data_IF_905914264192
#
_entry.id   IF_905914264192
#
_cell.length_a   1.000
_cell.length_b   1.000
_cell.length_c   1.000
_cell.angle_alpha   90.00
_cell.angle_beta   90.00
_cell.angle_gamma   90.00
#
_symmetry.space_group_name_H-M   'P 1'
#
loop_
_entity.id
_entity.type
_entity.pdbx_description
1 polymer ?
#
# COMPACT_ATOMS: atom_id res chain seq x y z
N UNK A 1 15.88 -12.29 23.76
CA UNK A 1 15.45 -11.06 23.59
C UNK A 1 14.27 -10.44 24.47
N UNK A 2 14.92 -10.04 25.68
CA UNK A 2 14.13 -9.29 26.66
C UNK A 2 13.16 -8.70 26.06
N UNK A 3 13.79 -7.67 25.18
CA UNK A 3 12.76 -6.46 24.46
C UNK A 3 11.85 -6.64 23.46
N UNK A 4 11.58 -8.03 22.87
CA UNK A 4 10.21 -9.02 22.44
C UNK A 4 9.12 -8.55 22.76
N UNK A 5 8.63 -9.26 24.13
CA UNK A 5 7.44 -9.14 24.58
C UNK A 5 6.84 -7.66 24.99
N UNK A 6 8.10 -6.97 25.08
CA UNK A 6 7.91 -5.65 25.35
C UNK A 6 6.80 -4.41 24.12
N UNK A 7 7.46 -5.03 23.11
CA UNK A 7 6.75 -4.68 22.01
C UNK A 7 5.85 -4.40 20.86
N UNK A 8 5.27 -5.75 21.89
CA UNK A 8 3.97 -6.59 21.45
C UNK A 8 3.18 -5.75 22.37
N UNK A 9 3.72 -5.69 23.76
CA UNK A 9 2.60 -5.65 24.69
C UNK A 9 2.13 -4.33 24.72
N UNK A 10 3.04 -3.17 23.87
CA UNK A 10 2.97 -1.32 23.69
C UNK A 10 1.92 -1.50 22.15
N UNK A 11 1.32 -2.69 21.16
CA UNK A 11 0.23 -2.36 20.41
C UNK A 11 -0.99 -2.71 20.92
N UNK A 12 -1.19 -3.24 22.01
CA UNK A 12 -2.28 -3.54 22.87
C UNK A 12 -2.71 -1.70 23.39
N UNK A 13 -1.28 -1.55 24.18
CA UNK A 13 -1.80 -0.05 24.75
C UNK A 13 -1.50 0.97 24.37
N UNK A 14 -1.54 0.57 23.07
CA UNK A 14 -1.77 2.30 22.13
C UNK A 14 -2.76 1.78 21.66
N UNK A 15 -3.67 0.72 21.08
CA UNK A 15 -4.89 0.62 21.12
C UNK A 15 -6.21 1.20 22.15
N UNK A 16 -5.73 0.04 23.43
CA UNK A 16 -5.92 1.17 24.70
C UNK A 16 -6.35 2.92 24.68
N UNK A 17 -4.92 3.07 24.55
CA UNK A 17 -4.92 4.52 24.90
C UNK A 17 -5.74 5.72 23.71
N UNK A 18 -5.78 5.18 22.74
CA UNK A 18 -6.47 6.02 21.84
C UNK A 18 -7.56 5.65 21.95
N UNK A 19 -8.33 4.38 22.17
CA UNK A 19 -9.66 4.19 22.47
C UNK A 19 -10.01 5.53 24.08
N UNK A 20 -9.25 5.44 24.99
CA UNK A 20 -9.05 6.41 25.89
C UNK A 20 -9.15 7.42 25.50
N UNK A 21 -8.55 7.85 24.66
CA UNK A 21 -8.74 9.21 23.94
C UNK A 21 -10.00 9.49 23.42
N UNK A 22 -10.40 8.95 22.54
CA UNK A 22 -11.91 8.78 21.93
C UNK A 22 -12.71 9.15 22.79
N UNK A 23 -12.75 8.70 24.43
CA UNK A 23 -13.49 8.81 25.49
C UNK A 23 -13.83 10.24 25.83
N UNK A 24 -12.57 11.07 25.99
CA UNK A 24 -12.11 12.01 25.67
C UNK A 24 -12.78 13.39 24.78
N UNK A 25 -13.31 12.64 23.64
CA UNK A 25 -13.57 13.38 22.51
C UNK A 25 -12.77 13.84 21.57
N UNK A 26 -11.10 13.13 21.82
CA UNK A 26 -9.96 13.36 21.14
C UNK A 26 -10.09 11.90 20.01
N UNK A 27 -10.41 12.55 19.08
CA UNK A 27 -10.02 11.78 18.03
C UNK A 27 -8.70 11.18 16.96
N UNK A 28 -8.15 9.99 17.40
CA UNK A 28 -6.82 9.69 16.95
C UNK A 28 -7.10 8.52 16.10
N UNK A 29 -6.04 8.04 15.18
CA UNK A 29 -5.82 6.80 14.35
C UNK A 29 -4.05 6.73 14.59
N UNK A 30 -3.90 5.39 14.57
CA UNK A 30 -1.88 4.71 14.20
C UNK A 30 -2.24 4.06 12.76
N UNK A 31 -1.23 4.56 11.92
CA UNK A 31 -0.73 4.12 10.76
C UNK A 31 0.56 2.96 11.10
N UNK A 32 0.17 1.48 10.77
CA UNK A 32 1.37 0.64 10.46
C UNK A 32 2.18 1.35 9.19
N UNK A 33 3.42 1.45 9.83
CA UNK A 33 4.53 1.72 8.93
C UNK A 33 6.04 1.06 8.31
N UNK A 34 6.17 -0.04 9.04
CA UNK A 34 7.28 -0.53 9.31
C UNK A 34 7.39 -1.98 8.91
N UNK A 35 6.13 -2.47 8.28
CA UNK A 35 5.02 -4.19 7.96
C UNK A 35 6.30 -4.78 6.96
N UNK A 36 6.66 -4.52 5.96
CA UNK A 36 7.48 -5.16 5.49
C UNK A 36 8.91 -5.24 5.91
N UNK A 37 9.09 -4.48 7.37
CA UNK A 37 10.41 -5.01 8.11
C UNK A 37 10.02 -5.87 9.47
N UNK A 38 9.14 -6.30 9.29
CA UNK A 38 8.39 -6.84 10.35
C UNK A 38 8.61 -8.51 10.99
N UNK A 39 9.00 -8.93 9.71
CA UNK A 39 9.39 -10.19 9.93
C UNK A 39 8.25 -11.36 10.14
N UNK A 40 6.91 -10.65 9.48
CA UNK A 40 5.77 -11.16 9.50
C UNK A 40 4.97 -11.09 10.85
N UNK A 41 5.63 -10.13 11.59
CA UNK A 41 4.88 -9.62 12.95
C UNK A 41 3.80 -8.48 12.81
N UNK A 42 3.57 -7.72 11.38
CA UNK A 42 2.96 -6.94 11.58
C UNK A 42 1.22 -6.85 11.33
N UNK A 43 0.79 -8.24 10.85
CA UNK A 43 -0.47 -9.05 10.60
C UNK A 43 -0.61 -9.84 10.69
N UNK A 44 -0.35 -10.70 11.95
CA UNK A 44 -0.36 -11.96 12.65
C UNK A 44 -1.84 -12.76 12.62
N UNK A 45 -2.00 -13.83 12.18
CA UNK A 45 -3.41 -14.75 12.37
C UNK A 45 -3.62 -15.02 14.02
N UNK A 46 -2.78 -14.60 14.62
CA UNK A 46 -2.99 -14.98 16.51
C UNK A 46 -2.97 -13.57 17.07
N UNK A 47 -3.29 -13.34 17.91
CA UNK A 47 -2.87 -12.02 19.03
C UNK A 47 -1.70 -12.38 19.50
N UNK A 48 -1.18 -10.80 19.94
CA UNK A 48 0.43 -11.19 20.25
C UNK A 48 0.70 -12.04 21.40
N UNK A 49 0.10 -12.85 22.31
CA UNK A 49 0.21 -13.91 23.34
C UNK A 49 -0.15 -15.45 22.65
N UNK A 50 -0.58 -15.26 21.49
CA UNK A 50 -1.04 -16.83 20.55
C UNK A 50 -1.88 -16.75 20.42
N UNK A 51 -3.00 -16.26 21.09
CA UNK A 51 -4.32 -16.76 21.13
C UNK A 51 -5.24 -16.46 19.91
N UNK A 52 -6.23 -17.11 19.55
CA UNK A 52 -7.13 -16.83 18.83
C UNK A 52 -7.19 -15.06 18.62
N UNK A 53 -7.44 -14.60 17.06
CA UNK A 53 -8.14 -13.54 17.30
C UNK A 53 -9.62 -13.20 17.20
N UNK A 54 -10.62 -12.28 17.68
CA UNK A 54 -11.86 -12.96 17.71
C UNK A 54 -12.35 -11.23 17.20
N UNK A 55 -13.85 -11.40 17.57
CA UNK A 55 -14.32 -10.09 16.71
C UNK A 55 -14.03 -8.36 17.59
N UNK A 56 -13.69 -8.78 19.08
CA UNK A 56 -13.61 -7.57 19.75
C UNK A 56 -11.80 -6.96 19.32
N UNK A 57 -11.09 -8.27 19.43
CA UNK A 57 -10.22 -7.83 18.45
C UNK A 57 -10.20 -7.05 17.06
N UNK A 58 -11.07 -7.78 16.31
CA UNK A 58 -10.84 -6.96 15.01
C UNK A 58 -11.54 -5.40 14.93
N UNK A 59 -12.45 -5.03 15.65
CA UNK A 59 -13.13 -4.42 15.82
C UNK A 59 -12.13 -2.93 16.22
N UNK A 60 -11.74 -3.13 17.65
CA UNK A 60 -10.86 -2.61 18.17
C UNK A 60 -9.71 -2.04 17.07
N UNK A 61 -9.30 -3.00 16.61
CA UNK A 61 -7.95 -3.01 15.37
C UNK A 61 -8.64 -2.02 14.36
N UNK A 62 -9.67 -2.18 13.82
CA UNK A 62 -10.28 -1.60 12.81
C UNK A 62 -10.35 0.18 12.89
N UNK A 63 -10.72 0.09 14.68
CA UNK A 63 -11.24 1.62 14.83
C UNK A 63 -9.90 2.36 15.00
N UNK A 64 -8.88 1.99 15.11
CA UNK A 64 -7.98 2.34 15.88
C UNK A 64 -6.86 2.35 14.69
N UNK A 65 -7.14 1.22 13.74
CA UNK A 65 -5.59 1.34 12.64
C UNK A 65 -6.43 0.98 11.19
N UNK A 66 -7.18 1.89 10.89
CA UNK A 66 -8.00 1.53 9.60
C UNK A 66 -6.93 1.71 8.36
N UNK A 67 -5.95 2.28 8.77
CA UNK A 67 -4.93 2.38 6.98
C UNK A 67 -3.98 1.91 7.56
N UNK A 68 -2.62 1.50 6.46
CA UNK A 68 -1.34 0.98 6.52
C UNK A 68 -1.04 1.37 5.41
N UNK A 69 0.59 2.02 5.74
CA UNK A 69 1.69 2.52 4.49
C UNK A 69 1.89 1.70 3.51
N UNK A 70 1.62 1.86 2.11
CA UNK A 70 1.96 0.91 1.13
C UNK A 70 3.16 0.47 0.53
N UNK A 71 4.21 2.16 1.35
CA UNK A 71 5.45 2.20 0.46
C UNK A 71 6.03 4.21 1.33
N UNK A 72 7.38 3.37 1.31
CA UNK A 72 8.13 4.63 1.87
C UNK A 72 9.54 4.16 1.43
N UNK A 73 10.49 5.36 2.12
CA UNK A 73 11.93 4.95 1.52
C UNK A 73 12.20 3.93 1.89
N UNK A 74 12.09 2.55 3.32
CA UNK A 74 12.39 1.80 3.16
C UNK A 74 11.60 0.32 2.16
N UNK A 75 10.79 1.44 1.08
CA UNK A 75 10.95 0.08 -0.29
C UNK A 75 8.97 0.11 0.62
N UNK A 76 8.73 -0.93 -0.34
CA UNK A 76 7.19 -1.66 -0.66
C UNK A 76 7.26 -2.44 0.87
N UNK A 77 5.72 -1.87 1.15
CA UNK A 77 4.78 -2.89 2.09
C UNK A 77 3.68 -3.33 1.40
N UNK A 78 3.65 -3.39 0.27
CA UNK A 78 2.45 -3.70 -0.50
C UNK A 78 2.22 -5.07 -0.74
N UNK A 79 3.20 -5.63 -1.56
CA UNK A 79 3.38 -7.20 -1.73
C UNK A 79 4.88 -7.51 -1.74
N UNK A 80 5.09 -8.70 -1.66
CA UNK A 80 6.29 -9.47 -2.07
C UNK A 80 6.23 -10.26 -3.15
N UNK A 81 6.85 -10.76 -4.20
CA UNK A 81 7.31 -11.57 -5.02
C UNK A 81 6.64 -13.19 -4.34
N UNK A 82 7.54 -13.80 -3.24
CA UNK A 82 7.03 -14.88 -2.18
C UNK A 82 5.41 -14.94 -2.06
N UNK A 83 4.93 -14.05 -1.85
CA UNK A 83 3.39 -14.05 -1.50
C UNK A 83 2.64 -13.72 -2.72
N UNK A 84 2.91 -12.88 -3.46
CA UNK A 84 2.40 -12.64 -4.91
C UNK A 84 3.27 -13.27 -6.06
N UNK A 85 3.60 -14.35 -6.66
CA UNK A 85 4.41 -14.70 -8.04
C UNK A 85 3.96 -14.87 -8.97
N UNK A 86 2.42 -14.34 -9.41
CA UNK A 86 1.91 -14.03 -10.49
C UNK A 86 2.07 -12.81 -10.90
N UNK A 87 2.61 -11.26 -10.08
CA UNK A 87 2.61 -9.99 -10.17
C UNK A 87 3.81 -10.00 -10.60
N UNK A 88 3.77 -9.38 -11.58
CA UNK A 88 5.27 -8.88 -12.55
C UNK A 88 5.82 -7.72 -11.91
N UNK A 89 5.56 -6.56 -10.98
CA UNK A 89 5.82 -5.98 -10.00
C UNK A 89 6.06 -6.01 -8.70
N UNK A 90 5.54 -6.81 -8.25
CA UNK A 90 6.02 -7.69 -6.98
C UNK A 90 7.29 -7.43 -6.25
N UNK A 91 8.17 -7.14 -7.48
CA UNK A 91 9.37 -7.03 -6.86
C UNK A 91 10.41 -5.54 -6.81
N UNK A 92 9.42 -4.95 -7.13
CA UNK A 92 9.62 -3.57 -7.25
C UNK A 92 9.82 -2.77 -5.67
N UNK A 93 11.38 -2.11 -5.34
CA UNK A 93 11.54 -1.52 -3.89
C UNK A 93 11.45 -2.17 -2.86
N UNK A 94 11.97 -3.80 -2.79
CA UNK A 94 12.28 -4.75 -1.92
C UNK A 94 12.58 -4.95 -1.02
N UNK A 95 12.62 -4.63 0.27
CA UNK A 95 13.87 -4.03 1.42
C UNK A 95 13.82 -5.49 2.03
N UNK A 96 15.05 -5.97 2.23
CA UNK A 96 15.65 -7.48 2.54
C UNK A 96 16.22 -7.38 4.00
N UNK A 97 16.04 -6.19 4.97
CA UNK A 97 16.51 -6.64 6.21
C UNK A 97 15.31 -5.81 7.34
N UNK A 98 15.29 -6.81 8.30
CA UNK A 98 13.77 -6.58 9.32
C UNK A 98 14.41 -5.41 10.30
N UNK A 99 13.62 -4.57 10.94
CA UNK A 99 13.89 -3.99 11.37
C UNK A 99 14.69 -4.01 12.64
N UNK A 100 15.79 -4.03 12.93
CA UNK A 100 16.47 -4.50 14.45
C UNK A 100 18.07 -3.45 14.80
N UNK A 101 17.28 -3.17 16.20
CA UNK A 101 17.99 -2.03 16.45
C UNK A 101 19.61 -1.95 17.06
N UNK A 102 19.76 -3.25 17.28
CA UNK A 102 21.34 -3.67 16.91
C UNK A 102 22.18 -3.52 16.00
N UNK A 103 21.39 -3.86 14.72
CA UNK A 103 22.86 -4.02 13.52
C UNK A 103 22.23 -3.60 11.99
N UNK A 104 20.67 -3.73 11.98
CA UNK A 104 19.88 -3.74 11.30
C UNK A 104 20.18 -4.40 9.67
N UNK A 105 20.69 -5.39 10.43
CA UNK A 105 21.04 -6.39 9.10
C UNK A 105 20.53 -7.60 9.32
N UNK A 106 19.34 -8.03 9.51
CA UNK A 106 19.04 -9.59 9.98
C UNK A 106 18.23 -9.77 8.58
N UNK A 107 18.42 -10.44 7.82
CA UNK A 107 17.32 -10.90 6.85
C UNK A 107 16.28 -11.20 7.13
N UNK A 108 14.79 -10.23 6.29
CA UNK A 108 13.70 -10.73 6.60
C UNK A 108 13.33 -12.46 6.30
N UNK A 109 13.00 -13.46 6.95
CA UNK A 109 12.53 -14.62 7.43
C UNK A 109 11.34 -14.88 6.91
N UNK A 110 10.42 -14.48 7.44
CA UNK A 110 8.73 -14.54 7.62
C UNK A 110 8.13 -13.40 7.03
N UNK A 111 7.94 -13.79 5.45
CA UNK A 111 7.05 -12.74 4.86
C UNK A 111 5.91 -12.11 4.66
N UNK A 112 4.98 -13.51 4.99
CA UNK A 112 3.45 -13.45 5.48
C UNK A 112 3.30 -13.19 6.59
N UNK A 113 1.98 -11.68 6.64
CA UNK A 113 2.06 -10.98 7.69
C UNK A 113 3.20 -10.38 7.56
N UNK A 114 3.67 -9.88 6.74
CA UNK A 114 4.55 -8.49 6.89
C UNK A 114 3.92 -7.49 5.46
N UNK A 115 2.81 -7.58 4.92
CA UNK A 115 2.83 -7.42 3.26
C UNK A 115 1.19 -7.10 3.46
N UNK A 116 0.56 -5.57 2.86
CA UNK A 116 -0.63 -5.27 2.83
C UNK A 116 -1.58 -6.12 2.40
N UNK A 117 -1.33 -6.48 0.52
CA UNK A 117 -1.88 -7.32 0.03
C UNK A 117 -2.35 -9.09 0.85
N UNK A 118 -1.65 -9.45 1.67
CA UNK A 118 -1.21 -10.44 2.44
C UNK A 118 -2.01 -10.15 3.34
N UNK A 119 -2.58 -9.42 4.45
CA UNK A 119 -3.29 -8.82 5.32
C UNK A 119 -4.43 -8.70 4.60
N UNK A 120 -4.93 -8.39 3.79
CA UNK A 120 -5.82 -7.90 2.89
C UNK A 120 -6.74 -9.42 2.63
N UNK A 121 -5.76 -10.46 2.11
CA UNK A 121 -6.35 -11.93 2.14
C UNK A 121 -6.33 -12.50 3.16
N UNK A 122 -5.52 -12.41 4.46
CA UNK A 122 -5.77 -12.58 5.76
C UNK A 122 -7.38 -12.41 6.45
N UNK A 123 -7.46 -11.18 6.03
CA UNK A 123 -8.68 -10.37 6.42
C UNK A 123 -9.90 -11.67 6.04
N UNK A 124 -9.94 -11.64 4.95
CA UNK A 124 -10.62 -12.36 3.80
C UNK A 124 -11.35 -13.86 4.74
N UNK A 125 -10.12 -14.11 4.55
CA UNK A 125 -10.00 -15.90 5.61
C UNK A 125 -10.58 -15.58 6.56
N UNK A 126 -10.61 -14.71 7.71
CA UNK A 126 -10.79 -15.01 9.06
C UNK A 126 -12.50 -14.48 8.84
N UNK A 127 -13.08 -13.42 7.60
CA UNK A 127 -14.79 -13.07 7.39
C UNK A 127 -14.89 -14.67 7.05
N UNK A 128 -14.38 -14.96 6.30
CA UNK A 128 -15.03 -16.83 5.72
C UNK A 128 -15.16 -17.78 6.52
N UNK A 129 -14.48 -17.47 7.29
CA UNK A 129 -14.12 -18.94 8.63
C UNK A 129 -14.95 -18.07 9.79
N UNK A 130 -15.18 -16.97 10.06
CA UNK A 130 -15.08 -16.83 11.65
C UNK A 130 -16.71 -15.45 11.66
N UNK A 131 -16.10 -14.85 10.61
CA UNK A 131 -17.87 -14.25 10.45
C UNK A 131 -17.06 -12.56 10.80
N UNK A 132 -16.01 -12.46 10.98
CA UNK A 132 -15.31 -10.82 11.22
C UNK A 132 -14.05 -10.96 10.38
N UNK A 133 -13.69 -9.69 10.00
CA UNK A 133 -12.32 -8.87 9.76
C UNK A 133 -11.19 -8.28 10.50
N UNK A 134 -10.07 -8.97 10.84
CA UNK A 134 -9.40 -7.94 11.46
C UNK A 134 -8.34 -6.87 10.46
N UNK A 135 -8.49 -7.16 8.99
CA UNK A 135 -7.63 -6.72 8.13
C UNK A 135 -8.45 -5.69 6.99
N UNK A 136 -9.19 -5.21 7.25
CA UNK A 136 -10.42 -4.24 6.42
C UNK A 136 -9.16 -2.73 5.86
N UNK A 137 -8.48 -2.81 5.52
CA UNK A 137 -7.36 -1.76 5.53
C UNK A 137 -7.63 -1.30 4.00
N UNK A 138 -7.29 0.43 4.42
CA UNK A 138 -6.98 1.43 3.29
C UNK A 138 -5.25 1.36 3.32
N UNK A 139 -5.07 2.47 2.07
CA UNK A 139 -3.88 2.38 1.97
C UNK A 139 -3.51 3.78 1.95
N UNK A 140 -2.01 4.01 2.30
CA UNK A 140 -1.59 5.33 2.13
C UNK A 140 -0.16 5.27 1.41
N UNK A 141 0.78 6.18 0.96
CA UNK A 141 1.57 6.38 0.77
C UNK A 141 2.61 7.50 1.75
N UNK A 142 4.00 7.07 1.83
CA UNK A 142 4.45 8.29 2.54
C UNK A 142 6.11 8.17 2.67
N UNK A 143 6.45 9.39 2.69
CA UNK A 143 8.42 9.45 3.04
C UNK A 143 8.93 8.73 4.13
N UNK A 144 8.28 8.72 4.77
CA UNK A 144 9.23 8.32 6.39
C UNK A 144 10.58 9.08 6.68
N UNK A 145 9.93 10.10 5.96
CA UNK A 145 11.50 11.62 6.27
C UNK A 145 11.20 11.84 7.60
N UNK A 146 12.33 12.08 8.27
CA UNK A 146 12.39 12.46 9.72
C UNK A 146 12.69 13.91 9.84
N UNK A 147 12.50 14.82 8.16
CA UNK A 147 12.69 16.56 8.79
C UNK A 147 11.10 16.63 7.74
N UNK A 148 10.59 17.95 8.30
CA UNK A 148 9.49 18.06 7.47
C UNK A 148 9.34 19.08 6.08
N UNK A 149 10.81 18.89 6.03
CA UNK A 149 11.14 19.85 4.22
C UNK A 149 11.50 18.59 3.43
N UNK A 150 11.49 18.02 2.96
CA UNK A 150 12.18 17.35 1.82
C UNK A 150 11.14 17.98 0.87
N UNK A 151 12.07 17.58 -0.46
CA UNK A 151 11.47 17.37 -1.46
C UNK A 151 10.72 16.41 -2.17
N UNK A 152 9.86 16.15 -2.55
CA UNK A 152 9.29 14.92 -3.30
C UNK A 152 9.17 14.35 -4.81
N UNK A 153 9.89 15.38 -5.59
CA UNK A 153 9.89 14.93 -6.94
C UNK A 153 11.03 14.41 -7.06
N UNK A 154 10.76 13.40 -8.07
CA UNK A 154 11.52 12.34 -8.13
C UNK A 154 13.16 12.87 -8.21
N UNK A 155 13.24 13.40 -9.51
CA UNK A 155 14.41 13.67 -9.95
C UNK A 155 15.11 14.69 -8.51
N UNK A 156 14.75 15.44 -7.83
CA UNK A 156 15.34 16.04 -6.17
C UNK A 156 14.89 15.07 -5.14
N UNK A 157 14.64 14.25 -4.95
CA UNK A 157 14.04 13.48 -4.09
C UNK A 157 15.30 13.58 -2.87
N UNK A 158 15.03 13.84 -1.75
CA UNK A 158 15.70 13.91 -0.13
C UNK A 158 15.13 13.88 0.82
N UNK A 159 15.89 12.26 1.40
CA UNK A 159 14.94 12.36 2.77
C UNK A 159 16.04 11.87 3.95
N UNK A 160 15.65 11.66 4.79
CA UNK A 160 16.10 11.37 6.26
C UNK A 160 15.70 10.26 6.85
N UNK A 161 17.12 9.12 7.13
CA UNK A 161 16.18 8.34 8.01
C UNK A 161 17.21 8.52 9.41
N UNK A 162 16.68 8.99 10.23
CA UNK A 162 17.28 9.43 11.40
C UNK A 162 18.35 10.22 11.35
N UNK A 163 19.68 10.22 11.72
CA UNK A 163 20.65 11.41 11.52
C UNK A 163 21.36 11.32 10.33
N UNK A 164 20.61 10.53 9.42
CA UNK A 164 21.66 10.27 7.98
C UNK A 164 20.93 11.03 6.69
N UNK A 165 21.60 11.98 6.19
CA UNK A 165 20.64 11.86 5.21
C UNK A 165 20.73 11.06 3.95
N UNK A 166 19.24 10.90 3.13
CA UNK A 166 19.51 9.67 2.33
C UNK A 166 19.11 10.39 0.84
N UNK A 167 19.80 10.93 -0.03
CA UNK A 167 19.24 11.11 -1.19
C UNK A 167 19.45 10.21 -2.37
N UNK A 168 18.64 10.12 -3.35
CA UNK A 168 18.52 9.46 -4.45
C UNK A 168 19.41 9.69 -5.33
N UNK A 169 20.41 9.26 -6.22
CA UNK A 169 21.13 9.16 -7.18
C UNK A 169 22.71 10.08 -6.31
N UNK A 170 22.76 11.13 -5.01
CA UNK A 170 23.87 11.93 -4.70
C UNK A 170 25.04 10.77 -3.06
N UNK A 171 23.79 9.99 -2.92
CA UNK A 171 24.67 9.27 -1.84
C UNK A 171 24.82 8.16 -2.46
N UNK A 172 24.99 7.40 -3.48
CA UNK A 172 24.77 5.99 -3.55
C UNK A 172 25.82 6.11 -5.26
N UNK A 173 26.36 6.77 -6.21
CA UNK A 173 27.33 7.55 -7.14
C UNK A 173 27.85 5.97 -7.63
N UNK A 174 28.12 5.42 -6.73
CA UNK A 174 28.83 3.87 -7.71
C UNK A 174 27.53 2.60 -7.05
N UNK A 175 26.75 2.34 -6.43
CA UNK A 175 26.01 1.53 -5.97
C UNK A 175 25.66 0.51 -7.53
N UNK A 176 26.40 -0.07 -7.33
CA UNK A 176 26.43 -1.39 -8.15
C UNK A 176 25.65 -3.09 -8.03
N UNK A 177 25.90 -3.27 -6.93
CA UNK A 177 25.46 -3.98 -6.27
C UNK A 177 25.15 -4.26 -4.87
N UNK A 178 23.90 -4.77 -4.47
CA UNK A 178 22.98 -4.32 -2.85
C UNK A 178 23.59 -5.49 -2.05
N UNK A 179 24.62 -6.43 -2.75
CA UNK A 179 25.21 -7.64 -1.78
C UNK A 179 26.75 -7.26 -1.64
N UNK A 180 27.06 -5.74 -2.32
CA UNK A 180 28.55 -5.57 -2.33
C UNK A 180 28.65 -5.31 -1.06
N UNK A 181 29.69 -5.83 0.01
CA UNK A 181 30.18 -4.84 1.37
C UNK A 181 30.34 -3.57 1.10
N UNK A 182 29.93 -3.07 1.90
CA UNK A 182 29.41 -1.52 2.11
C UNK A 182 30.94 -0.96 2.81
N UNK A 183 31.69 -0.20 2.80
CA UNK A 183 33.21 0.58 2.97
C UNK A 183 32.16 1.82 3.91
N UNK A 184 32.16 2.60 5.14
CA UNK A 184 31.89 3.60 5.09
C UNK A 184 30.58 4.12 6.15
N UNK A 185 30.17 5.25 6.07
CA UNK A 185 29.08 5.77 6.57
C UNK A 185 27.73 5.11 6.12
N UNK A 186 27.50 3.92 5.73
CA UNK A 186 26.36 3.81 5.20
C UNK A 186 25.70 2.66 5.08
N UNK A 187 24.48 2.22 5.73
CA UNK A 187 24.59 0.55 6.66
C UNK A 187 24.05 -0.54 4.91
N UNK A 188 24.23 -1.27 4.64
CA UNK A 188 23.60 -2.06 3.53
C UNK A 188 22.18 -1.84 3.32
N UNK A 189 21.23 -1.45 4.72
CA UNK A 189 19.98 -1.07 4.74
C UNK A 189 19.46 -0.09 3.84
N UNK A 190 20.52 1.03 4.00
CA UNK A 190 20.17 2.55 3.25
C UNK A 190 20.16 2.51 2.01
N UNK A 191 21.38 1.24 1.79
CA UNK A 191 21.41 1.77 -0.37
C UNK A 191 20.61 1.22 -0.59
N UNK A 192 19.42 -0.08 -0.02
CA UNK A 192 18.16 -0.45 -0.69
C UNK A 192 16.95 0.48 -0.30
N UNK A 193 16.96 2.11 0.05
CA UNK A 193 16.07 2.60 0.27
C UNK A 193 15.73 3.29 -1.20
N UNK A 194 14.24 3.46 -1.42
CA UNK A 194 13.85 3.85 -2.90
C UNK A 194 13.32 5.51 -2.52
N UNK A 195 12.83 5.46 -3.32
CA UNK A 195 11.94 6.78 -3.47
C UNK A 195 10.52 6.70 -2.35
N UNK A 196 10.16 8.08 -1.66
CA UNK A 196 9.18 8.27 -0.95
C UNK A 196 7.87 8.04 -2.03
N UNK A 197 6.38 8.07 -1.03
CA UNK A 197 5.33 8.24 -1.79
C UNK A 197 4.41 9.24 -0.76
N UNK A 198 3.82 9.25 -1.51
CA UNK A 198 2.31 10.28 -1.07
C UNK A 198 1.11 9.71 -0.11
N UNK A 199 0.74 10.39 0.58
CA UNK A 199 -0.72 9.91 1.10
C UNK A 199 -2.06 11.06 -0.33
N UNK A 200 -2.18 9.93 -0.90
CA UNK A 200 -4.15 10.60 -1.30
C UNK A 200 -5.22 10.63 -0.39
N UNK A 201 -5.83 11.51 -0.47
CA UNK A 201 -6.93 11.90 0.52
C UNK A 201 -8.15 12.27 -0.19
N UNK A 202 -8.94 11.61 -0.54
CA UNK A 202 -9.96 12.51 -0.98
C UNK A 202 -11.49 12.78 0.13
N UNK A 203 -10.90 13.81 0.25
CA UNK A 203 -12.21 14.55 1.18
C UNK A 203 -12.74 15.65 0.81
N UNK A 204 -14.48 15.57 1.47
CA UNK A 204 -15.18 16.75 1.01
C UNK A 204 -14.87 17.98 1.17
N UNK A 205 -13.77 18.53 1.50
CA UNK A 205 -13.17 19.91 1.56
C UNK A 205 -11.75 19.82 2.39
N UNK A 206 -10.84 20.88 2.01
CA UNK A 206 -9.63 20.53 2.96
C UNK A 206 -9.55 21.58 4.43
N UNK A 207 -9.97 20.39 5.40
CA UNK A 207 -9.90 21.30 6.79
C UNK A 207 -9.91 19.77 7.44
N UNK A 208 -9.06 19.99 9.09
CA UNK A 208 -8.75 18.63 9.41
C UNK A 208 -9.89 17.42 10.23
N UNK A 209 -10.78 18.55 10.17
CA UNK A 209 -12.18 17.30 10.13
C UNK A 209 -12.17 16.39 9.06
N UNK A 210 -12.28 16.93 7.56
CA UNK A 210 -13.00 16.25 6.46
C UNK A 210 -11.82 15.34 6.49
N UNK A 211 -10.91 15.69 6.25
CA UNK A 211 -9.34 14.97 6.15
C UNK A 211 -9.20 13.69 7.12
N UNK A 212 -9.70 13.84 8.45
CA UNK A 212 -9.78 12.94 8.96
C UNK A 212 -10.54 11.67 9.11
N UNK A 213 -12.00 12.24 8.39
CA UNK A 213 -12.84 11.42 7.91
C UNK A 213 -12.69 10.63 6.90
N UNK A 214 -12.38 11.18 5.96
CA UNK A 214 -11.78 10.64 4.73
C UNK A 214 -10.60 9.02 5.09
N UNK A 215 -9.80 9.62 5.92
CA UNK A 215 -8.77 8.76 6.49
C UNK A 215 -9.76 7.66 6.72
N UNK A 216 -10.49 8.08 8.05
CA UNK A 216 -11.19 7.01 8.87
C UNK A 216 -12.41 6.18 8.10
N UNK A 217 -12.43 6.57 7.04
CA UNK A 217 -13.43 5.82 6.22
C UNK A 217 -12.58 5.31 5.12
N UNK A 218 -11.26 5.25 5.02
CA UNK A 218 -10.72 4.39 3.95
C UNK A 218 -10.54 5.09 2.75
N UNK A 219 -11.29 6.12 2.06
CA UNK A 219 -10.89 6.61 1.49
C UNK A 219 -9.84 7.51 0.82
N UNK A 220 -8.71 6.36 0.44
CA UNK A 220 -6.93 7.10 0.48
C UNK A 220 -6.18 6.53 -0.39
N UNK A 221 -5.60 7.03 -0.93
CA UNK A 221 -4.26 5.58 -1.73
C UNK A 221 -3.29 6.33 -1.37
N UNK A 222 -2.70 5.26 -1.73
CA UNK A 222 -1.24 6.05 -1.93
C UNK A 222 -0.09 5.68 -3.60
N UNK A 223 0.90 6.72 -3.21
CA UNK A 223 1.68 6.87 -4.66
C UNK A 223 3.00 6.03 -4.16
N UNK A 224 3.42 6.01 -5.10
CA UNK A 224 5.49 5.11 -4.91
C UNK A 224 6.36 5.93 -5.92
N UNK A 225 6.03 7.24 -5.86
CA UNK A 225 6.81 8.05 -6.75
C UNK A 225 6.29 9.00 -7.30
N UNK A 226 5.76 8.86 -8.41
CA UNK A 226 4.98 10.44 -9.96
C UNK A 226 3.44 9.88 -8.94
N UNK A 227 3.13 11.43 -8.99
CA UNK A 227 1.79 11.96 -8.15
C UNK A 227 0.59 11.60 -8.75
N UNK A 228 0.56 10.08 -8.92
CA UNK A 228 -0.53 9.87 -9.70
C UNK A 228 -1.91 9.55 -8.97
N UNK A 229 -2.61 10.25 -9.12
CA UNK A 229 -4.29 10.11 -8.64
C UNK A 229 -5.02 8.94 -9.25
N UNK A 230 -5.85 8.27 -7.79
CA UNK A 230 -6.65 7.64 -8.50
C UNK A 230 -8.05 7.82 -7.73
N UNK A 231 -8.83 7.14 -8.37
CA UNK A 231 -10.30 6.98 -7.57
C UNK A 231 -10.58 5.66 -8.13
N UNK A 232 -11.26 4.99 -7.27
CA UNK A 232 -12.08 3.09 -7.45
C UNK A 232 -12.97 2.99 -6.78
N UNK A 233 -14.24 3.10 -7.44
CA UNK A 233 -15.76 2.33 -7.73
C UNK A 233 -15.91 1.09 -7.75
N UNK A 234 -17.25 0.71 -6.77
CA UNK A 234 -17.82 -0.42 -7.43
C UNK A 234 -19.22 -0.51 -7.33
N UNK A 235 -20.57 -0.69 -7.86
CA UNK A 235 -21.57 -1.00 -7.70
C UNK A 235 -22.43 -1.44 -8.89
N UNK A 236 -23.64 -1.02 -8.97
CA UNK A 236 -24.43 -0.63 -9.85
C UNK A 236 -24.45 0.43 -10.76
N UNK A 237 -23.18 0.41 -11.68
CA UNK A 237 -22.47 1.55 -11.99
C UNK A 237 -23.17 1.06 -13.82
N UNK A 238 -23.37 2.57 -14.60
CA UNK A 238 -23.64 2.21 -15.76
C UNK A 238 -22.43 1.95 -16.84
N UNK A 239 -22.96 1.32 -17.82
CA UNK A 239 -21.81 0.99 -18.65
C UNK A 239 -21.02 2.22 -19.28
N UNK A 240 -21.73 3.28 -19.72
CA UNK A 240 -21.47 4.18 -20.39
C UNK A 240 -20.58 5.43 -19.44
N UNK A 241 -20.37 4.95 -18.01
CA UNK A 241 -19.96 5.70 -16.90
C UNK A 241 -18.41 6.74 -17.35
N UNK A 242 -17.81 5.81 -17.85
CA UNK A 242 -16.69 6.78 -18.57
C UNK A 242 -16.61 8.06 -19.43
N UNK A 243 -18.01 7.56 -20.06
CA UNK A 243 -18.14 9.22 -20.61
C UNK A 243 -19.15 10.27 -20.31
N UNK A 244 -19.60 9.86 -19.03
CA UNK A 244 -20.53 10.36 -18.45
C UNK A 244 -20.11 11.84 -17.72
N UNK A 245 -21.01 12.92 -17.93
CA UNK A 245 -20.09 14.29 -17.52
C UNK A 245 -20.12 14.45 -15.97
N UNK A 246 -20.53 13.74 -15.34
CA UNK A 246 -20.52 13.37 -14.05
C UNK A 246 -19.72 12.22 -13.62
N UNK A 247 -19.36 11.56 -13.85
CA UNK A 247 -19.04 10.43 -13.63
C UNK A 247 -18.83 9.91 -12.10
N UNK A 248 -18.08 10.51 -10.97
CA UNK A 248 -17.32 10.48 -9.98
C UNK A 248 -19.28 10.68 -8.82
N UNK A 249 -19.78 11.68 -9.24
CA UNK A 249 -21.05 11.53 -8.32
C UNK A 249 -22.07 10.70 -9.04
N UNK A 250 -22.59 10.08 -10.19
CA UNK A 250 -23.18 8.68 -10.60
C UNK A 250 -22.20 7.73 -9.58
N UNK A 251 -20.69 7.96 -9.50
CA UNK A 251 -20.52 6.48 -8.69
C UNK A 251 -20.77 6.70 -7.52
N UNK A 252 -21.04 7.70 -7.12
CA UNK A 252 -21.12 7.86 -5.38
C UNK A 252 -22.66 7.74 -5.41
N UNK A 253 -23.30 7.90 -6.13
CA UNK A 253 -25.04 7.54 -6.11
C UNK A 253 -25.49 6.31 -6.40
N UNK A 254 -24.91 5.30 -6.77
CA UNK A 254 -24.94 4.25 -7.46
C UNK A 254 -24.05 3.09 -6.80
N UNK A 255 -23.36 3.25 -6.03
CA UNK A 255 -21.67 2.34 -6.14
C UNK A 255 -20.79 3.14 -4.47
N UNK A 256 -20.22 2.29 -3.91
CA UNK A 256 -18.81 2.71 -2.62
C UNK A 256 -18.24 3.27 -3.45
N UNK A 257 -17.36 4.22 -2.45
CA UNK A 257 -15.74 4.33 -3.04
C UNK A 257 -14.53 3.25 -2.60
N UNK A 258 -13.51 3.50 -2.79
CA UNK A 258 -12.37 2.90 -2.44
C UNK A 258 -12.69 2.86 -0.76
N UNK A 259 -12.03 1.41 0.24
CA UNK A 259 -12.24 1.51 1.27
C UNK A 259 -13.70 1.56 2.15
N UNK A 260 -14.20 1.45 0.98
CA UNK A 260 -15.89 0.44 1.53
C UNK A 260 -15.88 -0.59 1.27
N UNK A 261 -16.91 -1.16 2.06
CA UNK A 261 -17.63 -2.54 2.06
C UNK A 261 -19.14 -2.54 1.07
N UNK A 262 -19.01 -3.41 -0.05
CA UNK A 262 -19.92 -3.65 -1.03
C UNK A 262 -20.76 -4.43 -0.41
N UNK A 263 -22.88 -4.35 -0.15
CA UNK A 263 -23.42 -5.61 -0.21
C UNK A 263 -24.41 -5.39 -1.25
N UNK A 264 -25.11 -6.65 -0.90
CA UNK A 264 -26.29 -6.83 -1.94
C UNK A 264 -26.20 -7.67 -3.44
N UNK A 265 -25.23 -7.40 -4.00
CA UNK A 265 -25.08 -8.45 -4.84
C UNK A 265 -25.23 -10.09 -4.88
N UNK A 266 -25.86 -10.63 -5.58
CA UNK A 266 -25.84 -11.89 -5.69
C UNK A 266 -25.04 -12.41 -6.86
N UNK A 267 -24.54 -13.99 -6.67
CA UNK A 267 -23.56 -14.78 -7.41
C UNK A 267 -23.90 -14.55 -8.98
N UNK A 268 -24.71 -14.33 -9.74
CA UNK A 268 -24.96 -14.29 -10.83
C UNK A 268 -25.00 -12.71 -11.48
N UNK A 269 -24.85 -11.73 -10.48
CA UNK A 269 -24.71 -10.16 -10.77
C UNK A 269 -23.94 -9.31 -10.20
N UNK A 270 -22.61 -10.11 -10.35
CA UNK A 270 -21.28 -9.04 -9.89
C UNK A 270 -21.46 -7.47 -10.01
N UNK A 271 -20.89 -6.73 -8.82
CA UNK A 271 -21.12 -5.33 -9.51
C UNK A 271 -20.06 -4.88 -10.29
N UNK A 272 -20.42 -3.63 -11.02
CA UNK A 272 -19.61 -3.23 -11.94
C UNK A 272 -18.47 -2.44 -11.03
N UNK A 273 -16.96 -2.32 -11.78
CA UNK A 273 -15.94 -1.55 -11.24
C UNK A 273 -15.74 -0.53 -12.14
N UNK A 274 -15.56 1.23 -11.35
CA UNK A 274 -14.80 2.13 -11.92
C UNK A 274 -13.96 2.18 -11.40
N UNK A 275 -12.88 2.56 -12.84
CA UNK A 275 -11.22 3.04 -11.97
C UNK A 275 -11.25 3.87 -12.56
N UNK A 276 -10.30 5.11 -12.16
CA UNK A 276 -10.13 6.53 -12.84
C UNK A 276 -8.90 6.86 -12.36
N UNK A 277 -7.91 7.03 -13.30
CA UNK A 277 -6.50 7.55 -12.88
C UNK A 277 -5.97 8.35 -13.31
N UNK A 278 -4.98 9.49 -13.26
CA UNK A 278 -4.79 10.46 -13.65
C UNK A 278 -2.78 10.40 -13.78
N UNK A 279 -2.54 10.86 -14.59
CA UNK A 279 -1.14 10.64 -14.36
C UNK A 279 -0.10 11.86 -13.72
N UNK A 280 0.77 12.01 -13.20
CA UNK A 280 1.43 12.85 -12.79
C UNK A 280 2.08 13.94 -13.86
N UNK A 281 1.49 15.22 -14.25
CA UNK A 281 2.28 15.82 -15.20
C UNK A 281 3.63 15.70 -15.54
N UNK A 282 4.67 15.82 -14.41
CA UNK A 282 5.79 15.60 -14.41
C UNK A 282 6.56 14.55 -14.51
N UNK A 283 5.75 13.39 -14.76
CA UNK A 283 6.58 11.95 -14.65
C UNK A 283 6.27 11.61 -16.05
N UNK A 284 6.76 9.92 -16.32
CA UNK A 284 6.36 8.90 -17.00
C UNK A 284 5.09 9.16 -17.33
N UNK A 285 4.47 8.81 -18.70
CA UNK A 285 2.90 8.47 -19.03
C UNK A 285 2.44 6.81 -18.05
N UNK A 286 1.19 6.71 -18.32
CA UNK A 286 0.72 5.51 -17.45
C UNK A 286 0.47 4.29 -18.92
N UNK A 287 1.34 3.37 -17.93
CA UNK A 287 1.17 1.77 -19.05
C UNK A 287 0.02 1.80 -19.34
N UNK A 288 -0.40 1.22 -17.87
CA UNK A 288 -2.12 0.14 -17.86
C UNK A 288 -2.13 0.54 -16.83
N UNK A 289 -3.39 0.34 -15.94
CA UNK A 289 -4.55 0.26 -14.81
C UNK A 289 -4.59 -1.44 -14.69
N UNK A 290 -4.74 -1.67 -13.60
CA UNK A 290 -4.73 -2.79 -12.94
C UNK A 290 -5.54 -3.09 -11.69
N UNK A 291 -6.82 -4.27 -11.99
CA UNK A 291 -7.89 -4.35 -10.73
C UNK A 291 -6.97 -5.91 -10.10
N UNK A 292 -6.34 -6.06 -9.23
CA UNK A 292 -5.96 -7.03 -8.10
C UNK A 292 -7.14 -7.97 -7.66
N UNK A 293 -7.77 -8.56 -8.17
CA UNK A 293 -8.81 -9.56 -6.78
C UNK A 293 -8.18 -10.56 -6.23
N UNK A 294 -8.18 -10.59 -4.34
CA UNK A 294 -8.33 -11.15 -3.52
C UNK A 294 -9.71 -12.06 -3.32
N UNK A 295 -9.71 -13.38 -2.94
CA UNK A 295 -10.81 -14.01 -3.03
C UNK A 295 -10.48 -15.25 -1.54
N UNK A 296 -11.48 -15.64 -1.03
CA UNK A 296 -11.53 -16.95 -0.66
C UNK A 296 -12.09 -18.50 -1.47
N UNK A 297 -11.18 -19.48 -1.55
CA UNK A 297 -12.25 -20.60 -2.04
C UNK A 297 -11.62 -21.88 -1.52
N UNK A 298 -11.96 -22.62 -0.90
CA UNK A 298 -11.87 -23.71 -0.22
C UNK A 298 -11.58 -23.29 1.07
N UNK A 299 -11.85 -22.42 1.64
CA UNK A 299 -10.65 -21.81 2.77
C UNK A 299 -9.49 -21.45 2.56
N UNK A 300 -8.80 -21.07 1.14
CA UNK A 300 -7.47 -20.48 0.55
C UNK A 300 -7.62 -19.26 0.14
N UNK A 301 -7.05 -18.24 0.56
CA UNK A 301 -6.57 -17.33 -0.30
C UNK A 301 -6.07 -17.11 -1.91
N UNK A 302 -6.62 -16.50 -2.73
CA UNK A 302 -6.90 -16.75 -4.08
C UNK A 302 -6.49 -15.22 -4.64
N UNK A 303 -5.65 -15.19 -5.88
CA UNK A 303 -4.72 -14.06 -6.24
C UNK A 303 -5.61 -13.64 -7.45
N UNK A 304 -5.57 -13.26 -8.32
CA UNK A 304 -5.49 -12.78 -9.48
C UNK A 304 -5.46 -11.08 -10.04
N UNK A 305 -4.95 -11.01 -11.18
CA UNK A 305 -3.99 -9.16 -11.59
C UNK A 305 -5.23 -9.47 -13.29
N UNK A 306 -6.17 -7.89 -12.72
CA UNK A 306 -6.54 -7.64 -14.53
C UNK A 306 -6.13 -6.86 -14.75
N UNK A 307 -5.15 -6.73 -15.85
CA UNK A 307 -5.19 -5.62 -16.76
C UNK A 307 -6.71 -4.91 -17.01
N UNK A 308 -7.11 -3.38 -17.01
CA UNK A 308 -8.53 -3.50 -17.22
C UNK A 308 -8.36 -1.85 -18.47
N UNK A 309 -7.16 -1.31 -18.31
CA UNK A 309 -6.91 -0.48 -19.57
C UNK A 309 -5.68 -0.34 -19.80
N UNK A 310 -4.94 -0.19 -21.00
CA UNK A 310 -3.55 -0.19 -21.41
C UNK A 310 -3.68 0.64 -22.43
N UNK A 311 -2.41 1.20 -22.23
CA UNK A 311 -1.90 2.87 -23.02
C UNK A 311 -2.37 2.21 -24.28
N UNK A 312 -2.02 3.70 -25.00
CA UNK A 312 -1.78 3.86 -26.86
C UNK A 312 -2.54 2.82 -27.91
N UNK A 313 -3.65 2.87 -27.09
CA UNK A 313 -4.67 1.83 -27.64
C UNK A 313 -4.57 0.26 -28.20
N UNK A 314 -3.94 -0.05 -26.94
CA UNK A 314 -3.88 -1.33 -26.47
C UNK A 314 -5.12 -2.19 -26.21
N UNK A 315 -5.16 -3.15 -26.28
CA UNK A 315 -6.74 -3.83 -26.03
C UNK A 315 -6.06 -4.88 -24.91
N UNK A 316 -6.94 -5.17 -24.34
CA UNK A 316 -6.35 -6.32 -22.91
C UNK A 316 -6.72 -7.80 -23.62
N UNK A 317 -5.78 -8.52 -23.30
CA UNK A 317 -6.00 -9.92 -24.12
C UNK A 317 -7.27 -10.40 -23.18
N UNK A 318 -7.99 -10.98 -24.04
CA UNK A 318 -9.30 -11.70 -23.25
C UNK A 318 -8.87 -12.98 -22.47
N UNK A 319 -7.65 -13.68 -22.06
CA UNK A 319 -7.10 -14.85 -22.10
C UNK A 319 -6.46 -14.43 -20.98
N UNK A 320 -5.44 -13.60 -20.89
CA UNK A 320 -4.20 -13.84 -20.35
C UNK A 320 -4.59 -12.70 -19.35
N UNK A 321 -5.70 -11.58 -19.35
CA UNK A 321 -6.38 -10.43 -19.05
C UNK A 321 -4.91 -9.52 -19.00
N UNK A 322 -3.84 -9.47 -19.75
CA UNK A 322 -2.68 -8.36 -19.83
C UNK A 322 -2.67 -7.24 -20.87
N UNK A 323 -2.45 -6.32 -20.90
CA UNK A 323 -1.88 -5.19 -21.91
C UNK A 323 -0.16 -5.87 -23.15
N UNK A 324 -0.39 -5.69 -23.76
CA UNK A 324 0.15 -5.60 -24.95
C UNK A 324 1.52 -5.00 -24.20
N UNK A 325 2.98 -5.66 -24.59
CA UNK A 325 3.98 -4.65 -23.55
C UNK A 325 3.83 -3.47 -24.79
N UNK A 326 3.94 -1.80 -24.42
CA UNK A 326 4.43 -0.46 -25.68
C UNK A 326 5.32 -0.34 -25.59
N UNK A 327 6.49 -0.89 -25.13
CA UNK A 327 7.75 -0.21 -25.60
C UNK A 327 8.64 0.77 -24.32
N UNK A 328 7.73 1.00 -23.65
CA UNK A 328 8.18 1.69 -22.35
C UNK A 328 9.48 1.35 -21.92
N UNK A 329 10.70 2.07 -21.39
CA UNK A 329 11.80 1.79 -20.98
C UNK A 329 12.59 3.28 -20.53
N UNK A 330 13.38 2.81 -19.58
CA UNK A 330 14.25 3.44 -18.58
C UNK A 330 15.17 3.08 -18.77
N UNK A 331 16.28 4.48 -19.66
CA UNK A 331 18.03 4.03 -19.59
C UNK A 331 18.41 3.99 -18.61
N UNK A 332 18.76 2.78 -18.02
CA UNK A 332 19.88 2.72 -16.71
C UNK A 332 20.58 3.89 -16.61
N UNK A 333 21.52 4.10 -17.64
CA UNK A 333 22.92 5.23 -17.72
C UNK A 333 22.62 6.40 -17.50
N UNK A 334 21.44 6.76 -17.62
CA UNK A 334 21.14 8.46 -17.26
C UNK A 334 19.69 8.56 -16.90
N UNK A 335 18.58 7.63 -16.27
CA UNK A 335 18.07 7.61 -16.07
C UNK A 335 16.34 8.30 -17.00
N UNK A 336 17.03 8.41 -18.21
CA UNK A 336 16.08 9.03 -19.44
C UNK A 336 14.87 7.77 -19.55
N UNK A 337 13.54 8.44 -19.92
CA UNK A 337 12.50 7.30 -20.08
C UNK A 337 12.04 8.16 -21.37
N UNK A 338 11.58 6.83 -22.46
CA UNK A 338 11.16 7.31 -23.52
C UNK A 338 10.03 7.55 -23.58
N UNK A 339 10.35 8.78 -24.54
CA UNK A 339 9.09 10.04 -24.29
C UNK A 339 7.57 9.38 -25.14
N UNK A 340 6.66 10.46 -24.85
CA UNK A 340 5.08 9.69 -25.59
C UNK A 340 4.74 8.20 -25.79
N UNK A 341 5.16 7.39 -24.71
CA UNK A 341 4.57 6.03 -24.47
C UNK A 341 3.61 5.74 -23.15
N UNK A 342 2.84 5.58 -23.17
CA UNK A 342 2.12 5.40 -22.09
C UNK A 342 0.51 6.18 -21.98
#
# INVERSE_FOLDING_TARGET
DLHYPLRRQRQMCIRDRLDGLREQGIESLAIPHNMNQSDGLAFQETTFKGGVLDQEFAEKRMRNEPLAEITQQKGTSEVHPMLSPNDEWADFQIVRYYLNRATNTNPISVFKGGYYRDALNTGLKFQDAQGFNPYQLGAIGSSDSHVSAGPYEEDNFFTTGGNNPVSRGAAYPDYKDPDAPWEGFWTPRQATHGTGGLAGVWAQENTREAIYDAMHRRETFGTSGPRIQVRFFAGDLPENLASHSEPVKVSYERGVPMGSVLNGFEDDEGPSFFVWASRDPNAGWLQRTQIIKGWVEDGQSKEKIYDVACSDGGQVDPVTHRCPDNGAKVDLSDCSITENVG
#
